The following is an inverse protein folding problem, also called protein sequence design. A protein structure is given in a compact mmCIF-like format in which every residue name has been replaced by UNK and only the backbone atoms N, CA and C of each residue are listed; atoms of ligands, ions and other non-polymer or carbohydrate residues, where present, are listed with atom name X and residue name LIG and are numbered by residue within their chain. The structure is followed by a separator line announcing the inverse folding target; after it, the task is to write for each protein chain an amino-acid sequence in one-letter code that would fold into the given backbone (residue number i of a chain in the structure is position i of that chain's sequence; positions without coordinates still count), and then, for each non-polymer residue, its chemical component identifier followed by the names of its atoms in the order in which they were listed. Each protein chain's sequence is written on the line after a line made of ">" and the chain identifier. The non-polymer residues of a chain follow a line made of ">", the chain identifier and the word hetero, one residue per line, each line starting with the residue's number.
data_IF_069162056271
#
_entry.id   IF_069162056271
#
_cell.length_a   1.000
_cell.length_b   1.000
_cell.length_c   1.000
_cell.angle_alpha   90.00
_cell.angle_beta   90.00
_cell.angle_gamma   90.00
#
_symmetry.space_group_name_H-M   'P 1'
#
loop_
_entity.id
_entity.type
_entity.pdbx_description
1 polymer ?
#
# COMPACT_ATOMS: atom_id res chain seq x y z
N UNK A 1 -28.20 -1.99 -10.71
CA UNK A 1 -29.22 -2.57 -10.42
C UNK A 1 -29.77 -2.70 -9.17
N UNK A 2 -30.90 -2.08 -8.82
CA UNK A 2 -31.54 -1.90 -7.78
C UNK A 2 -31.83 -2.91 -7.16
N UNK A 3 -31.11 -2.82 -5.16
CA UNK A 3 -31.36 -3.66 -4.80
C UNK A 3 -32.60 -3.38 -3.94
N UNK A 4 -33.47 -3.99 -4.02
CA UNK A 4 -34.80 -3.88 -3.71
C UNK A 4 -34.80 -4.09 -2.48
N UNK A 5 -35.27 -3.65 -1.38
CA UNK A 5 -35.34 -3.64 0.12
C UNK A 5 -36.44 -5.04 0.29
N UNK A 6 -36.25 -5.90 0.80
CA UNK A 6 -36.56 -6.60 1.39
C UNK A 6 -38.19 -6.51 2.51
N UNK A 7 -39.16 -6.71 2.04
CA UNK A 7 -40.17 -6.45 3.34
C UNK A 7 -39.71 -7.08 4.30
N UNK A 8 -39.98 -6.72 5.42
CA UNK A 8 -40.21 -7.86 6.86
C UNK A 8 -40.62 -9.26 6.49
N UNK A 9 -41.67 -9.28 5.77
CA UNK A 9 -42.45 -10.78 6.02
C UNK A 9 -41.74 -11.61 4.71
N UNK A 10 -41.31 -10.65 3.57
CA UNK A 10 -40.80 -11.75 2.84
C UNK A 10 -39.30 -11.80 3.69
N UNK A 11 -38.74 -11.03 4.15
CA UNK A 11 -37.23 -11.77 4.92
C UNK A 11 -37.59 -13.04 5.42
N UNK A 12 -38.55 -12.76 6.58
CA UNK A 12 -39.29 -14.26 7.56
C UNK A 12 -39.18 -15.42 6.69
N UNK A 13 -40.19 -15.11 5.22
CA UNK A 13 -40.55 -16.02 4.44
C UNK A 13 -39.22 -16.50 3.91
N UNK A 14 -38.31 -15.89 3.46
CA UNK A 14 -37.23 -16.76 2.73
C UNK A 14 -36.12 -17.31 4.28
N UNK A 15 -35.99 -16.97 5.03
CA UNK A 15 -35.42 -17.51 6.35
C UNK A 15 -36.12 -19.18 6.65
N UNK A 16 -37.31 -19.00 7.08
CA UNK A 16 -38.02 -19.75 7.50
C UNK A 16 -38.49 -21.13 6.43
N UNK A 17 -38.11 -20.76 4.77
CA UNK A 17 -38.45 -21.76 4.21
C UNK A 17 -37.13 -21.84 3.43
N UNK A 18 -36.16 -21.31 4.19
CA UNK A 18 -34.69 -21.70 3.56
C UNK A 18 -34.62 -21.32 1.90
N UNK A 19 -35.48 -20.05 1.47
CA UNK A 19 -35.57 -19.70 0.21
C UNK A 19 -33.96 -19.34 -0.12
N UNK A 20 -33.54 -18.92 -1.42
CA UNK A 20 -32.32 -18.57 -1.77
C UNK A 20 -32.98 -16.51 -1.26
N UNK A 21 -32.04 -15.51 -1.14
CA UNK A 21 -32.05 -14.30 -1.06
C UNK A 21 -31.65 -13.99 -2.15
N UNK A 22 -33.01 -13.29 -2.83
CA UNK A 22 -32.28 -12.16 -4.20
C UNK A 22 -31.39 -11.36 -4.32
N UNK A 23 -30.71 -11.75 -5.13
CA UNK A 23 -29.28 -10.91 -5.83
C UNK A 23 -27.78 -11.13 -4.98
N UNK A 24 -28.16 -12.63 -4.32
CA UNK A 24 -27.15 -13.56 -3.36
C UNK A 24 -26.54 -14.43 -4.14
N UNK A 25 -25.91 -15.01 -4.54
CA UNK A 25 -25.04 -16.05 -5.23
C UNK A 25 -24.70 -16.62 -3.96
N UNK A 26 -24.91 -17.98 -3.87
CA UNK A 26 -24.09 -18.93 -2.69
C UNK A 26 -22.97 -18.95 -3.35
N UNK A 27 -22.28 -19.53 -2.70
CA UNK A 27 -20.50 -19.48 -3.25
C UNK A 27 -20.20 -20.92 -2.01
N UNK A 28 -20.20 -22.10 -2.58
CA UNK A 28 -19.95 -23.38 -1.68
C UNK A 28 -18.71 -22.81 -1.44
N UNK A 29 -18.65 -23.64 0.13
CA UNK A 29 -17.17 -22.95 0.81
C UNK A 29 -16.56 -24.52 0.79
N UNK A 30 -16.31 -24.22 -0.50
CA UNK A 30 -14.97 -25.43 -1.43
C UNK A 30 -13.34 -24.91 -1.73
N UNK A 31 -12.61 -25.55 -1.39
CA UNK A 31 -11.09 -25.05 -1.82
C UNK A 31 -11.50 -25.87 -2.74
N UNK A 32 -11.33 -25.19 -4.18
CA UNK A 32 -10.69 -25.56 -5.91
C UNK A 32 -9.34 -26.03 -5.79
N UNK A 33 -8.84 -26.90 -5.93
CA UNK A 33 -7.50 -27.80 -6.59
C UNK A 33 -7.12 -26.96 -6.97
N UNK A 34 -5.51 -27.12 -6.77
CA UNK A 34 -4.50 -25.93 -8.01
C UNK A 34 -4.31 -26.48 -8.91
N UNK A 35 -4.84 -27.84 -9.63
CA UNK A 35 -4.77 -28.23 -10.91
C UNK A 35 -6.21 -27.70 -11.62
N UNK A 36 -7.14 -26.63 -10.89
CA UNK A 36 -8.54 -26.08 -11.53
C UNK A 36 -7.66 -24.83 -11.26
N UNK A 37 -7.23 -24.29 -11.27
CA UNK A 37 -6.27 -23.05 -11.33
C UNK A 37 -6.35 -22.36 -12.90
N UNK A 38 -6.68 -21.48 -12.88
CA UNK A 38 -6.32 -20.79 -14.38
C UNK A 38 -4.81 -19.93 -14.65
N UNK A 39 -4.05 -20.47 -14.95
CA UNK A 39 -2.97 -19.91 -15.25
C UNK A 39 -3.01 -18.46 -16.05
N UNK A 40 -2.66 -17.33 -15.89
CA UNK A 40 -3.08 -16.33 -17.03
C UNK A 40 -2.26 -16.13 -17.97
N UNK A 41 -3.17 -16.76 -19.18
CA UNK A 41 -2.22 -16.63 -20.44
C UNK A 41 -2.74 -15.84 -21.31
N UNK A 42 -3.17 -14.59 -20.88
CA UNK A 42 -2.78 -13.02 -21.34
C UNK A 42 -1.13 -12.44 -20.86
N UNK A 43 -1.28 -11.58 -22.15
CA UNK A 43 -0.07 -11.14 -21.99
C UNK A 43 -0.02 -9.67 -20.75
N UNK A 44 1.30 -9.40 -20.46
CA UNK A 44 1.12 -8.65 -19.26
C UNK A 44 0.84 -7.51 -20.27
N UNK A 45 -0.34 -5.98 -19.58
CA UNK A 45 -0.50 -4.77 -19.78
C UNK A 45 0.53 -4.06 -19.58
N UNK A 46 0.90 -3.53 -21.42
CA UNK A 46 2.07 -2.62 -20.95
C UNK A 46 1.86 -1.13 -19.98
N UNK A 47 3.35 -0.94 -19.09
CA UNK A 47 2.54 0.00 -18.10
C UNK A 47 2.77 1.50 -19.36
N UNK A 48 1.41 2.50 -18.29
CA UNK A 48 1.21 3.54 -19.29
C UNK A 48 2.21 4.43 -20.20
N UNK A 49 3.86 4.44 -18.51
CA UNK A 49 4.66 4.72 -19.23
C UNK A 49 5.98 4.54 -20.64
N UNK A 50 5.90 3.09 -20.45
CA UNK A 50 6.48 2.36 -21.88
C UNK A 50 6.21 2.76 -22.55
N UNK A 51 4.75 3.00 -23.37
CA UNK A 51 3.92 3.57 -24.66
C UNK A 51 5.33 4.49 -25.13
N UNK A 52 5.22 5.84 -24.79
CA UNK A 52 6.46 7.00 -25.30
C UNK A 52 7.38 6.40 -26.04
N UNK A 53 8.08 5.09 -25.75
CA UNK A 53 9.72 4.71 -26.14
C UNK A 53 9.57 4.25 -27.36
N UNK A 54 7.99 3.47 -27.82
CA UNK A 54 8.33 2.63 -28.79
C UNK A 54 7.73 3.45 -30.20
N UNK A 55 6.77 4.17 -29.69
CA UNK A 55 6.69 5.45 -30.74
C UNK A 55 7.73 6.08 -32.48
N UNK A 56 9.06 6.24 -31.20
CA UNK A 56 10.15 6.41 -31.31
C UNK A 56 10.96 5.66 -32.47
N UNK A 57 10.52 4.49 -33.06
CA UNK A 57 11.38 3.22 -33.65
C UNK A 57 10.57 2.79 -34.88
N UNK A 58 8.85 3.60 -35.10
CA UNK A 58 7.94 2.53 -35.94
C UNK A 58 7.76 3.92 -36.84
N UNK A 59 8.33 4.98 -36.87
CA UNK A 59 7.93 6.39 -37.79
C UNK A 59 8.27 5.80 -39.19
N UNK A 60 8.11 4.72 -39.86
CA UNK A 60 7.75 4.71 -41.42
C UNK A 60 6.75 4.45 -42.13
N UNK A 61 5.88 3.46 -41.10
CA UNK A 61 4.38 3.28 -41.56
C UNK A 61 3.43 3.25 -40.97
N UNK A 62 2.75 4.41 -41.37
CA UNK A 62 1.62 4.62 -41.72
C UNK A 62 1.09 5.96 -40.71
N UNK A 63 0.74 7.04 -41.09
CA UNK A 63 0.38 8.26 -40.84
C UNK A 63 -1.68 8.20 -40.62
N UNK A 64 -1.86 9.18 -39.80
CA UNK A 64 -3.02 9.30 -39.46
C UNK A 64 -4.14 8.28 -38.62
N UNK A 65 -4.25 8.94 -37.68
CA UNK A 65 -5.55 9.55 -36.87
C UNK A 65 -4.94 10.87 -35.51
N UNK A 66 -5.74 12.15 -35.81
CA UNK A 66 -5.93 12.80 -34.73
C UNK A 66 -6.36 12.47 -33.61
N UNK A 67 -5.51 13.73 -32.85
CA UNK A 67 -5.99 14.15 -31.59
C UNK A 67 -6.69 13.61 -30.25
N UNK A 68 -6.34 13.93 -28.87
CA UNK A 68 -5.99 15.20 -28.04
C UNK A 68 -5.03 14.60 -27.07
N UNK A 69 -4.16 15.33 -27.21
CA UNK A 69 -3.04 15.94 -25.85
C UNK A 69 -3.88 16.19 -24.51
N UNK A 70 -4.06 15.84 -23.72
CA UNK A 70 -4.38 16.64 -22.15
C UNK A 70 -3.37 16.64 -21.48
N UNK A 71 -2.64 17.28 -22.18
CA UNK A 71 -1.48 18.11 -21.57
C UNK A 71 -2.43 19.07 -20.00
N UNK A 72 -2.14 18.78 -19.00
CA UNK A 72 -3.15 19.14 -18.17
C UNK A 72 -2.03 20.04 -17.32
N UNK A 73 -2.00 22.09 -17.48
CA UNK A 73 -0.90 22.38 -16.89
C UNK A 73 -1.02 22.36 -15.38
N UNK A 74 -0.01 21.46 -14.72
CA UNK A 74 0.09 21.53 -13.16
C UNK A 74 0.15 23.26 -13.41
N UNK A 75 -1.14 23.70 -12.54
CA UNK A 75 -0.74 25.11 -11.61
C UNK A 75 -0.39 24.65 -10.17
N UNK A 76 0.92 24.69 -10.59
CA UNK A 76 1.03 24.61 -8.52
C UNK A 76 1.73 25.89 -8.98
N UNK A 77 0.93 26.44 -8.12
CA UNK A 77 1.90 27.75 -7.26
C UNK A 77 2.96 27.32 -6.56
N UNK A 78 4.40 28.14 -6.84
CA UNK A 78 5.29 27.65 -6.33
C UNK A 78 5.76 27.87 -4.86
N UNK A 79 5.25 29.40 -4.22
CA UNK A 79 4.19 29.35 -2.63
C UNK A 79 3.76 28.24 -2.41
N UNK A 80 2.73 27.59 -2.73
CA UNK A 80 1.96 26.38 -2.25
C UNK A 80 3.49 25.52 -2.04
N UNK A 81 4.07 24.84 -3.16
CA UNK A 81 5.10 24.28 -3.06
C UNK A 81 6.80 24.45 -2.10
N UNK A 82 6.21 24.95 -1.59
CA UNK A 82 7.51 25.69 -0.65
C UNK A 82 7.07 25.76 0.63
N UNK A 83 5.35 25.93 1.17
CA UNK A 83 4.92 25.83 1.96
C UNK A 83 4.85 24.23 2.31
N UNK A 84 4.12 23.45 1.70
CA UNK A 84 4.17 21.87 1.60
C UNK A 84 5.53 21.22 1.91
N UNK A 85 6.77 21.70 1.42
CA UNK A 85 8.34 21.41 1.73
C UNK A 85 8.47 21.78 2.89
N UNK A 86 8.51 22.94 2.97
CA UNK A 86 8.92 23.54 4.64
C UNK A 86 8.15 22.93 6.18
N UNK A 87 6.65 22.49 5.68
CA UNK A 87 5.83 21.49 6.85
C UNK A 87 6.55 20.27 6.64
N UNK A 88 6.88 19.74 5.32
CA UNK A 88 7.81 18.00 5.38
C UNK A 88 8.61 18.06 6.02
N UNK A 89 9.61 19.02 6.15
CA UNK A 89 11.27 19.11 6.96
C UNK A 89 10.60 19.61 8.03
N UNK A 90 10.08 20.45 8.75
CA UNK A 90 9.49 20.64 10.30
C UNK A 90 8.81 19.59 11.08
N UNK A 91 8.19 18.51 9.98
CA UNK A 91 7.82 16.89 10.27
C UNK A 91 8.92 16.10 10.98
N UNK A 92 9.89 16.27 9.63
CA UNK A 92 11.41 15.59 9.90
C UNK A 92 12.12 15.52 10.96
N UNK A 93 12.06 17.12 11.33
CA UNK A 93 12.93 17.90 12.25
C UNK A 93 12.44 17.22 13.62
N UNK A 94 10.85 17.17 13.74
CA UNK A 94 10.31 16.48 15.27
C UNK A 94 10.48 15.14 15.32
N UNK A 95 10.48 14.55 13.88
CA UNK A 95 10.66 13.03 14.29
C UNK A 95 12.01 12.52 15.04
N UNK A 96 13.54 13.71 14.29
CA UNK A 96 14.18 13.23 14.83
C UNK A 96 14.73 14.00 16.18
N UNK A 97 14.22 14.83 16.79
CA UNK A 97 13.76 15.05 17.91
C UNK A 97 13.06 13.94 19.31
N UNK A 98 12.21 13.27 18.57
CA UNK A 98 11.72 12.31 19.54
C UNK A 98 12.29 11.13 19.64
N UNK A 99 13.09 10.75 18.19
CA UNK A 99 14.08 9.39 18.42
C UNK A 99 15.57 9.74 19.21
N UNK A 100 15.83 10.83 19.81
CA UNK A 100 17.12 11.29 20.75
C UNK A 100 16.92 10.95 22.34
N UNK A 101 15.62 11.03 22.79
CA UNK A 101 15.36 10.81 24.35
C UNK A 101 14.64 9.48 24.58
N UNK A 102 14.97 8.79 23.81
CA UNK A 102 14.28 7.37 24.40
C UNK A 102 15.56 6.59 24.77
N UNK A 103 16.89 6.64 24.89
CA UNK A 103 18.20 6.08 25.15
C UNK A 103 18.72 6.49 26.33
N UNK A 104 18.11 7.52 27.29
CA UNK A 104 18.95 7.92 28.52
C UNK A 104 18.14 7.54 30.17
N UNK A 105 17.73 7.15 29.91
CA UNK A 105 16.93 6.22 31.57
C UNK A 105 16.75 4.78 31.44
N UNK A 106 17.83 3.71 31.97
CA UNK A 106 17.97 2.66 32.46
C UNK A 106 19.61 2.46 32.83
N UNK A 107 19.47 3.73 34.29
CA UNK A 107 20.85 3.27 35.13
C UNK A 107 20.26 2.14 35.79
N UNK A 108 20.60 1.33 35.49
CA UNK A 108 20.77 0.00 36.15
C UNK A 108 22.35 -0.19 37.27
N UNK A 109 22.49 0.75 38.36
CA UNK A 109 23.19 0.68 39.12
C UNK A 109 23.63 -1.25 39.78
N UNK A 110 24.44 -1.70 39.74
CA UNK A 110 25.01 -3.16 39.83
C UNK A 110 26.05 -3.26 40.43
N UNK A 111 26.09 -2.48 41.59
CA UNK A 111 27.70 -2.98 42.59
C UNK A 111 27.58 -4.62 42.80
N UNK A 112 28.67 -5.17 42.21
CA UNK A 112 29.34 -6.53 42.79
C UNK A 112 30.91 -6.46 42.88
N UNK A 113 30.61 -6.46 44.41
CA UNK A 113 32.54 -6.63 44.55
C UNK A 113 32.47 -8.12 44.63
N UNK A 114 33.74 -8.18 44.15
CA UNK A 114 34.60 -9.43 44.49
C UNK A 114 35.45 -9.71 43.70
N UNK A 115 37.04 -9.20 44.56
CA UNK A 115 38.27 -9.66 45.01
C UNK A 115 38.71 -10.97 43.64
N UNK A 116 39.82 -10.14 43.35
CA UNK A 116 41.41 -11.40 43.34
C UNK A 116 42.63 -10.53 43.31
N UNK A 117 43.17 -10.45 44.36
CA UNK A 117 44.70 -10.14 44.21
C UNK A 117 45.31 -10.71 43.43
N UNK A 118 46.32 -10.11 42.98
CA UNK A 118 48.16 -10.17 42.83
C UNK A 118 48.78 -9.46 42.67
N UNK A 119 49.73 -8.53 43.99
CA UNK A 119 50.31 -7.77 44.30
C UNK A 119 51.64 -8.49 43.40
N UNK A 120 52.36 -8.02 42.20
CA UNK A 120 53.51 -8.38 41.46
C UNK A 120 54.53 -7.78 42.16
N UNK A 121 54.89 -8.49 42.91
CA UNK A 121 56.46 -8.23 43.61
C UNK A 121 57.51 -8.36 42.25
N UNK A 122 58.22 -6.73 42.10
CA UNK A 122 59.34 -6.71 41.71
C UNK A 122 60.76 -7.75 41.06
N UNK A 123 61.39 -7.63 40.03
CA UNK A 123 62.52 -8.10 39.36
C UNK A 123 63.66 -9.07 40.31
#
# INVERSE_FOLDING_TARGET
>A
MAGDELSYEELLDHILNNKPIPNIVEVPDVTLDEGLSSSPSLKPRTRPWERQQQHRSDNDVRQQSQESETNVPLDIDQESLEKMTSKLAECYDIQSKLDMNVDDDDGGDYDDDDNSNDKSMTR
#
